data_IF_711222879387
#
_entry.id   IF_711222879387
#
_cell.length_a   1.000
_cell.length_b   1.000
_cell.length_c   1.000
_cell.angle_alpha   90.00
_cell.angle_beta   90.00
_cell.angle_gamma   90.00
#
_symmetry.space_group_name_H-M   'P 1'
#
loop_
_entity.id
_entity.type
_entity.pdbx_description
1 polymer ?
#
# COMPACT_ATOMS: atom_id res chain seq x y z
N UNK A 1 -15.79 21.12 -35.87
CA UNK A 1 -14.57 20.32 -35.42
C UNK A 1 -14.75 19.51 -34.49
N UNK A 2 -14.17 18.42 -34.52
CA UNK A 2 -14.32 17.72 -33.42
C UNK A 2 -13.27 17.53 -32.41
N UNK A 3 -13.11 18.38 -30.87
CA UNK A 3 -11.96 18.23 -30.10
C UNK A 3 -12.22 16.73 -29.31
N UNK A 4 -11.00 16.06 -30.33
CA UNK A 4 -11.09 14.74 -29.75
C UNK A 4 -10.52 15.16 -28.49
N UNK A 5 -10.72 14.88 -27.67
CA UNK A 5 -10.17 14.85 -26.08
C UNK A 5 -9.01 13.73 -25.77
N UNK A 6 -7.87 13.90 -26.22
CA UNK A 6 -6.73 13.08 -26.64
C UNK A 6 -6.26 12.85 -25.00
N UNK A 7 -6.75 11.44 -24.87
CA UNK A 7 -6.57 10.72 -23.36
C UNK A 7 -5.20 10.85 -22.92
N UNK A 8 -4.04 11.95 -22.49
CA UNK A 8 -2.69 12.10 -22.12
C UNK A 8 -2.51 11.21 -21.29
N UNK A 9 -3.19 10.44 -20.90
CA UNK A 9 -2.72 9.32 -19.75
C UNK A 9 -2.56 7.78 -20.20
N UNK A 10 -2.17 7.62 -21.35
CA UNK A 10 -1.66 6.40 -21.80
C UNK A 10 -0.69 5.84 -20.92
N UNK A 11 -0.75 5.87 -19.68
CA UNK A 11 -0.15 4.83 -18.78
C UNK A 11 -0.76 3.88 -18.89
N UNK A 12 -0.16 2.75 -19.00
CA UNK A 12 -0.42 1.68 -19.21
C UNK A 12 -1.48 0.94 -17.77
N UNK A 13 -3.10 1.11 -18.04
CA UNK A 13 -4.06 0.93 -16.95
C UNK A 13 -3.82 0.02 -16.59
N UNK A 14 -3.21 -0.32 -15.35
CA UNK A 14 -3.20 -1.35 -14.25
C UNK A 14 -4.09 -1.80 -14.01
N UNK A 15 -4.46 -3.76 -14.59
CA UNK A 15 -5.85 -4.08 -13.53
C UNK A 15 -5.61 -4.29 -12.31
N UNK A 16 -6.77 -3.61 -11.67
CA UNK A 16 -6.92 -4.19 -10.05
C UNK A 16 -7.17 -5.33 -9.89
N UNK A 17 -6.30 -5.83 -8.42
CA UNK A 17 -6.18 -7.08 -8.30
C UNK A 17 -7.17 -7.27 -6.58
N UNK A 18 -8.07 -8.36 -7.25
CA UNK A 18 -8.61 -8.85 -6.22
C UNK A 18 -7.66 -9.71 -5.11
N UNK A 19 -7.82 -9.70 -4.15
CA UNK A 19 -7.42 -10.84 -3.11
C UNK A 19 -7.98 -12.08 -2.46
N UNK A 20 -9.04 -11.42 -2.57
CA UNK A 20 -9.98 -12.92 -2.26
C UNK A 20 -10.48 -13.59 -3.64
N UNK A 21 -10.42 -13.46 -4.81
CA UNK A 21 -10.41 -14.11 -5.87
C UNK A 21 -9.04 -14.95 -6.32
N UNK A 22 -8.03 -13.90 -5.89
CA UNK A 22 -6.42 -14.18 -6.17
C UNK A 22 -6.28 -14.02 -7.91
N UNK A 23 -7.00 -12.98 -8.14
CA UNK A 23 -7.12 -12.84 -9.73
C UNK A 23 -7.07 -11.63 -10.47
N UNK A 24 -6.92 -11.22 -11.94
CA UNK A 24 -7.75 -9.95 -12.57
C UNK A 24 -8.71 -10.26 -13.35
N UNK A 25 -9.97 -10.20 -12.20
CA UNK A 25 -11.12 -10.08 -12.90
C UNK A 25 -11.84 -8.40 -12.80
N UNK A 26 -12.92 -8.89 -13.59
CA UNK A 26 -13.58 -8.31 -14.19
C UNK A 26 -14.62 -7.31 -12.79
N UNK A 27 -14.68 -5.89 -12.92
CA UNK A 27 -14.48 -5.13 -11.99
C UNK A 27 -15.66 -4.12 -12.55
N UNK A 28 -16.33 -3.80 -11.16
CA UNK A 28 -16.89 -2.65 -11.54
C UNK A 28 -16.87 -1.02 -10.61
N UNK A 29 -16.79 -0.12 -11.43
CA UNK A 29 -16.26 0.49 -10.21
C UNK A 29 -17.85 1.45 -9.59
N UNK A 30 -17.34 1.44 -8.26
CA UNK A 30 -18.36 1.94 -6.87
C UNK A 30 -18.16 3.31 -6.40
N UNK A 31 -18.88 4.13 -6.64
CA UNK A 31 -18.72 5.35 -5.86
C UNK A 31 -18.64 5.07 -4.35
N UNK A 32 -18.11 5.69 -3.59
CA UNK A 32 -18.15 5.77 -1.98
C UNK A 32 -17.87 6.96 -1.17
N UNK A 33 -18.53 7.36 -0.88
CA UNK A 33 -18.47 8.75 -0.49
C UNK A 33 -17.65 8.91 1.11
N UNK A 34 -16.70 9.27 1.21
CA UNK A 34 -16.02 9.31 2.20
C UNK A 34 -16.39 10.97 3.02
N UNK A 35 -16.16 10.95 4.60
CA UNK A 35 -16.46 12.39 4.78
C UNK A 35 -14.95 13.14 4.91
N UNK A 36 -14.87 13.97 4.95
CA UNK A 36 -13.65 14.47 5.19
C UNK A 36 -13.59 15.67 5.57
N UNK A 37 -12.52 16.25 6.88
CA UNK A 37 -12.85 17.44 7.45
C UNK A 37 -12.15 18.74 6.55
N UNK A 38 -13.21 19.74 6.46
CA UNK A 38 -12.79 21.13 6.07
C UNK A 38 -11.31 21.41 6.74
N UNK A 39 -10.62 22.58 6.03
CA UNK A 39 -10.13 23.05 7.24
C UNK A 39 -10.32 24.49 7.73
N UNK A 40 -12.32 24.70 7.49
CA UNK A 40 -12.84 25.62 8.70
C UNK A 40 -13.69 24.67 9.18
N UNK A 41 -13.25 23.41 9.64
CA UNK A 41 -14.13 22.69 10.83
C UNK A 41 -15.30 22.20 10.45
N UNK A 42 -15.56 22.69 8.93
CA UNK A 42 -16.60 21.64 8.29
C UNK A 42 -16.22 20.54 7.81
N UNK A 43 -17.54 19.54 7.18
CA UNK A 43 -17.28 18.27 7.13
C UNK A 43 -17.75 18.30 5.44
N UNK A 44 -17.15 17.73 4.02
CA UNK A 44 -17.58 17.70 3.16
C UNK A 44 -17.28 15.84 2.90
N UNK A 45 -18.14 15.93 1.84
CA UNK A 45 -18.37 13.99 1.02
C UNK A 45 -17.30 14.46 0.20
N UNK A 46 -16.54 13.78 0.03
CA UNK A 46 -15.79 13.27 -1.20
C UNK A 46 -15.56 12.04 -1.82
N UNK A 47 -16.46 12.16 -3.04
CA UNK A 47 -16.90 10.90 -3.58
C UNK A 47 -15.69 10.51 -4.07
N UNK A 48 -14.93 9.04 -3.93
CA UNK A 48 -13.98 8.25 -4.71
C UNK A 48 -14.47 7.03 -5.39
N UNK A 49 -13.70 6.92 -7.07
CA UNK A 49 -14.19 5.57 -7.60
C UNK A 49 -13.26 4.58 -7.10
N UNK A 50 -13.94 3.61 -6.59
CA UNK A 50 -13.16 2.45 -6.11
C UNK A 50 -13.73 0.88 -6.64
N UNK A 51 -12.65 0.24 -7.34
CA UNK A 51 -12.83 -0.85 -8.14
C UNK A 51 -13.51 -1.86 -7.07
N UNK A 52 -14.93 -2.93 -7.48
CA UNK A 52 -15.18 -3.66 -6.93
C UNK A 52 -14.85 -5.18 -7.59
N UNK A 53 -14.54 -5.78 -7.01
CA UNK A 53 -14.83 -7.66 -8.12
C UNK A 53 -16.31 -7.67 -8.62
N UNK A 54 -16.48 -8.39 -9.78
CA UNK A 54 -17.83 -8.61 -10.03
C UNK A 54 -18.08 -10.10 -9.46
N UNK A 55 -17.02 -10.96 -9.27
CA UNK A 55 -17.57 -12.17 -8.74
C UNK A 55 -17.53 -12.27 -7.25
N UNK A 56 -16.81 -11.31 -6.65
CA UNK A 56 -17.02 -11.33 -5.27
C UNK A 56 -17.87 -10.16 -4.38
N UNK A 57 -17.38 -9.20 -5.02
CA UNK A 57 -17.89 -8.40 -4.63
C UNK A 57 -16.87 -6.99 -3.70
N UNK A 58 -15.93 -8.01 -3.44
CA UNK A 58 -15.14 -7.37 -2.81
C UNK A 58 -14.56 -6.13 -3.03
N UNK A 59 -13.65 -4.94 -2.28
CA UNK A 59 -12.34 -4.17 -2.68
C UNK A 59 -10.92 -4.51 -3.83
N UNK A 60 -11.06 -4.25 -4.81
CA UNK A 60 -9.55 -4.46 -5.30
C UNK A 60 -8.65 -3.49 -5.21
N UNK A 61 -7.28 -3.70 -5.18
CA UNK A 61 -6.43 -2.61 -4.87
C UNK A 61 -5.32 -3.14 -6.52
N UNK A 62 -4.96 -1.58 -6.52
CA UNK A 62 -3.79 -1.67 -7.50
C UNK A 62 -2.38 -2.13 -6.80
N UNK A 63 -1.33 -2.90 -7.67
CA UNK A 63 -0.64 -3.69 -6.97
C UNK A 63 0.60 -2.46 -6.96
N UNK A 64 0.70 -1.70 -7.44
CA UNK A 64 1.73 -0.40 -8.04
C UNK A 64 1.35 0.49 -6.44
N UNK A 65 0.14 0.64 -6.48
CA UNK A 65 0.10 1.62 -5.01
C UNK A 65 0.15 0.88 -3.90
N UNK A 66 0.09 -0.45 -3.65
CA UNK A 66 0.02 -1.50 -2.78
C UNK A 66 1.78 -1.19 -2.95
N UNK A 67 2.56 -1.22 -3.63
CA UNK A 67 4.27 -1.76 -3.04
C UNK A 67 4.23 -0.04 -3.05
N UNK A 68 3.91 0.75 -3.24
CA UNK A 68 4.42 2.29 -3.39
C UNK A 68 4.62 2.38 -1.95
N UNK A 69 3.04 1.93 -1.24
CA UNK A 69 2.57 2.52 0.01
C UNK A 69 3.46 1.46 0.88
N UNK A 70 4.37 0.06 0.45
CA UNK A 70 4.44 -0.76 1.47
C UNK A 70 5.96 -0.13 1.53
N UNK A 71 5.95 0.16 0.52
CA UNK A 71 7.69 0.97 0.56
C UNK A 71 8.19 2.56 0.64
N UNK A 72 6.92 2.99 0.78
CA UNK A 72 7.26 4.03 1.34
C UNK A 72 7.09 3.94 2.69
N UNK A 73 6.15 3.10 3.68
CA UNK A 73 6.10 3.10 5.29
C UNK A 73 7.16 2.31 5.65
N UNK A 74 8.22 1.47 4.46
CA UNK A 74 9.55 0.85 5.32
C UNK A 74 10.59 2.07 4.98
N UNK A 75 10.40 2.92 4.15
CA UNK A 75 11.42 4.07 3.83
C UNK A 75 11.33 5.22 5.23
N UNK A 76 10.16 5.68 5.74
CA UNK A 76 9.44 6.17 6.41
C UNK A 76 10.28 5.45 7.85
N UNK A 77 10.20 4.37 8.35
CA UNK A 77 10.54 3.70 9.27
C UNK A 77 11.53 4.02 9.52
N UNK A 78 12.80 3.33 8.10
CA UNK A 78 14.07 3.52 8.44
C UNK A 78 14.65 4.66 8.31
N UNK A 79 13.79 5.63 8.04
CA UNK A 79 14.29 7.03 8.18
C UNK A 79 14.24 7.47 9.39
N UNK A 80 13.29 7.29 10.25
CA UNK A 80 13.30 7.66 11.77
C UNK A 80 14.27 6.84 12.85
N UNK A 81 14.32 5.49 11.97
CA UNK A 81 15.07 4.39 13.02
C UNK A 81 17.03 5.41 12.67
N UNK A 82 16.45 5.53 12.07
CA UNK A 82 18.12 6.50 11.73
C UNK A 82 18.38 7.79 12.31
N UNK A 83 17.57 8.48 12.17
CA UNK A 83 17.47 10.06 12.94
C UNK A 83 16.93 9.70 14.23
N UNK A 84 16.55 8.46 15.24
CA UNK A 84 16.58 8.14 16.23
C UNK A 84 17.95 8.03 17.13
N UNK A 85 18.55 6.87 15.72
CA UNK A 85 19.80 6.68 16.47
C UNK A 85 20.64 7.67 16.22
N UNK A 86 21.27 8.70 15.23
CA UNK A 86 21.82 9.63 15.41
C UNK A 86 21.63 10.58 16.42
N UNK A 87 20.65 10.87 16.98
CA UNK A 87 20.55 11.59 17.97
C UNK A 87 20.61 11.44 19.20
N UNK A 88 20.20 9.72 19.51
CA UNK A 88 20.97 8.74 20.75
C UNK A 88 22.65 8.52 21.06
N UNK A 89 23.10 8.73 19.67
CA UNK A 89 24.64 8.16 19.56
C UNK A 89 25.36 9.47 19.72
N UNK A 90 25.08 10.86 18.78
CA UNK A 90 25.95 11.69 18.79
C UNK A 90 25.76 13.32 19.55
N UNK A 91 24.07 13.45 19.99
CA UNK A 91 24.15 14.40 20.27
C UNK A 91 23.99 14.46 22.38
N UNK A 92 24.24 13.20 22.93
CA UNK A 92 23.84 12.57 24.25
C UNK A 92 24.77 11.87 24.95
N UNK A 93 25.51 11.83 25.60
CA UNK A 93 26.32 10.87 26.54
C UNK A 93 25.74 9.94 26.90
N UNK A 94 26.39 8.49 27.08
CA UNK A 94 25.68 7.24 27.06
C UNK A 94 25.12 7.05 28.62
N UNK A 95 24.11 6.63 28.50
CA UNK A 95 22.85 6.57 30.07
C UNK A 95 21.95 5.67 29.67
N UNK A 96 21.59 5.06 30.92
CA UNK A 96 20.35 3.92 30.67
C UNK A 96 19.13 4.52 29.92
N UNK A 97 18.70 5.93 29.91
CA UNK A 97 17.83 6.83 29.51
C UNK A 97 17.73 6.86 28.18
N UNK A 98 18.80 6.69 27.84
CA UNK A 98 19.01 6.87 26.29
C UNK A 98 19.43 5.56 25.46
N UNK A 99 19.58 4.48 26.37
CA UNK A 99 19.68 3.22 25.60
C UNK A 99 18.08 2.57 25.84
N UNK A 100 17.42 3.21 26.36
CA UNK A 100 16.01 3.10 26.73
C UNK A 100 14.62 3.32 25.99
N UNK A 101 15.32 5.26 25.14
CA UNK A 101 14.54 6.13 24.28
C UNK A 101 15.18 5.05 23.05
N UNK A 102 16.25 4.75 22.56
CA UNK A 102 16.47 3.96 21.42
C UNK A 102 15.82 3.30 21.34
N UNK A 103 15.83 2.07 22.75
CA UNK A 103 14.89 0.58 22.24
C UNK A 103 13.22 0.71 22.20
N UNK A 104 12.64 1.58 22.64
CA UNK A 104 11.45 2.19 22.08
C UNK A 104 11.71 2.81 21.10
N UNK A 105 12.00 3.51 20.47
CA UNK A 105 11.98 3.68 19.21
C UNK A 105 12.72 2.96 18.10
N UNK A 106 12.95 1.63 18.58
CA UNK A 106 13.37 0.69 16.94
C UNK A 106 11.95 -0.37 17.34
N UNK A 107 11.24 -0.28 18.23
CA UNK A 107 9.96 -0.87 18.47
C UNK A 107 9.09 -0.18 17.46
N UNK A 108 8.62 1.38 18.31
CA UNK A 108 8.19 2.16 17.57
C UNK A 108 7.96 1.99 15.79
N UNK A 109 9.40 2.23 15.04
CA UNK A 109 9.67 1.83 13.75
C UNK A 109 9.00 0.49 13.37
N UNK A 110 9.59 -0.50 14.01
CA UNK A 110 9.34 -1.56 13.61
C UNK A 110 7.45 -1.72 13.34
N UNK A 111 6.45 -1.41 14.39
CA UNK A 111 5.09 -1.11 13.98
C UNK A 111 4.83 -0.49 12.96
N UNK A 112 5.23 0.82 12.82
CA UNK A 112 5.26 1.76 11.39
C UNK A 112 5.44 0.79 10.91
N UNK A 113 6.64 0.08 10.12
CA UNK A 113 6.57 -0.49 8.99
C UNK A 113 6.07 -1.53 9.06
N UNK A 114 5.04 -2.63 9.97
CA UNK A 114 3.89 -3.11 10.09
C UNK A 114 2.54 -3.07 9.59
N UNK A 115 2.08 -1.44 9.97
CA UNK A 115 1.29 -0.82 9.38
C UNK A 115 0.36 -1.08 8.38
N UNK A 116 1.22 -1.06 7.05
CA UNK A 116 0.13 -0.82 5.45
C UNK A 116 -0.31 -3.00 5.97
N UNK A 117 -1.06 -3.68 6.47
CA UNK A 117 -0.92 -4.72 6.48
C UNK A 117 -2.28 -5.15 5.86
N UNK A 118 -3.05 -4.22 4.96
CA UNK A 118 -4.01 -4.44 3.84
C UNK A 118 -3.32 -4.55 2.52
N UNK A 119 -2.51 -3.54 2.22
CA UNK A 119 -1.23 -4.11 0.94
C UNK A 119 -0.36 -4.66 1.25
N UNK A 120 0.06 -4.87 2.34
CA UNK A 120 0.98 -6.68 2.44
C UNK A 120 0.30 -7.86 2.11
N UNK A 121 -1.23 -7.87 2.38
CA UNK A 121 -1.76 -9.21 1.88
C UNK A 121 -2.53 -9.18 0.81
N UNK A 122 -2.52 -7.79 0.02
CA UNK A 122 -2.76 -7.93 -1.50
C UNK A 122 -1.36 -8.46 -2.21
N UNK A 123 -0.22 -8.02 -1.71
CA UNK A 123 0.72 -8.43 -2.47
C UNK A 123 1.09 -9.50 -2.18
N UNK A 124 1.20 -10.55 -1.27
CA UNK A 124 1.56 -11.64 -1.05
C UNK A 124 0.90 -12.65 -1.39
N UNK A 125 -0.71 -12.41 -1.75
CA UNK A 125 -1.72 -13.27 -2.52
C UNK A 125 -1.79 -13.24 -3.87
N UNK A 126 -0.99 -11.69 -4.58
CA UNK A 126 -0.63 -11.72 -6.48
C UNK A 126 0.88 -12.63 -6.05
N UNK A 127 2.14 -12.77 -5.90
CA UNK A 127 3.49 -13.23 -5.51
C UNK A 127 2.97 -15.06 -5.06
N UNK A 128 1.96 -15.39 -4.13
CA UNK A 128 1.51 -16.50 -4.39
C UNK A 128 0.86 -17.03 -5.43
N UNK A 129 -0.22 -16.08 -6.61
CA UNK A 129 -0.83 -16.58 -7.53
C UNK A 129 0.35 -16.80 -8.69
N UNK A 130 1.37 -16.35 -9.24
CA UNK A 130 2.51 -15.91 -9.70
C UNK A 130 3.01 -16.99 -9.37
N UNK A 131 3.52 -17.52 -8.18
CA UNK A 131 4.00 -18.73 -7.95
C UNK A 131 3.87 -20.22 -8.51
N UNK A 132 2.03 -20.30 -8.29
CA UNK A 132 1.37 -20.94 -8.75
C UNK A 132 1.37 -21.27 -10.49
N UNK A 133 1.23 -20.35 -10.74
CA UNK A 133 1.27 -19.93 -12.59
C UNK A 133 2.28 -20.47 -12.67
N UNK A 134 3.35 -20.26 -12.46
CA UNK A 134 4.66 -20.86 -13.05
C UNK A 134 4.84 -22.44 -12.71
N UNK A 135 4.44 -22.94 -11.89
CA UNK A 135 4.69 -24.45 -11.43
C UNK A 135 3.71 -25.26 -12.43
N UNK A 136 2.27 -24.28 -12.91
CA UNK A 136 1.26 -25.01 -13.57
C UNK A 136 1.87 -25.25 -15.19
N UNK A 137 2.75 -23.86 -15.40
CA UNK A 137 3.58 -24.05 -16.92
C UNK A 137 5.10 -25.01 -16.67
N UNK A 138 5.60 -25.47 -15.12
CA UNK A 138 6.74 -26.36 -16.05
C UNK A 138 5.80 -27.39 -15.70
N UNK A 139 5.07 -27.96 -15.20
CA UNK A 139 3.79 -28.92 -15.32
C UNK A 139 3.67 -29.54 -16.49
N UNK A 140 2.90 -28.47 -17.52
CA UNK A 140 2.12 -28.57 -18.80
C UNK A 140 3.94 -28.59 -20.04
N UNK A 141 5.03 -28.32 -19.90
CA UNK A 141 6.37 -28.51 -20.42
C UNK A 141 6.90 -29.94 -20.25
N UNK A 142 6.45 -30.77 -19.31
CA UNK A 142 6.71 -32.20 -19.31
C UNK A 142 6.59 -33.19 -19.40
#
# INVERSE_FOLDING_TARGET
MKEGIVDLSAKTKEEPWCSHCSGFTDYKRKWTAYQRADLNGGIYPENDDVPHCVSCGSMMHFLSSSRLLVWGCRFIGSTIFVLITLVCFFLFDYSLGVTTLWGTGIVAAILLSKLPIKSRKALTSYDLYVEKQKLLNLEKKL
#
